data_IF_544681462761
#
_entry.id   IF_544681462761
#
_cell.length_a   1.000
_cell.length_b   1.000
_cell.length_c   1.000
_cell.angle_alpha   90.00
_cell.angle_beta   90.00
_cell.angle_gamma   90.00
#
_symmetry.space_group_name_H-M   'P 1'
#
loop_
_entity.id
_entity.type
_entity.pdbx_description
1 polymer ?
#
# COMPACT_ATOMS: atom_id res chain seq x y z
N UNK A 1 -23.93 -17.30 10.20
CA UNK A 1 -23.53 -16.63 9.51
C UNK A 1 -22.39 -15.43 9.71
N UNK A 2 -22.65 -15.57 11.68
CA UNK A 2 -21.17 -14.35 12.28
C UNK A 2 -20.06 -14.98 12.74
N UNK A 3 -20.05 -16.25 12.66
CA UNK A 3 -18.37 -16.99 13.56
C UNK A 3 -17.22 -16.48 12.66
N UNK A 4 -17.56 -15.95 11.05
CA UNK A 4 -16.63 -15.86 9.76
C UNK A 4 -15.75 -14.44 9.83
N UNK A 5 -16.35 -13.48 10.87
CA UNK A 5 -16.40 -11.75 11.17
C UNK A 5 -15.13 -11.74 11.96
N UNK A 6 -15.45 -12.68 13.16
CA UNK A 6 -14.84 -12.34 14.29
C UNK A 6 -13.59 -13.27 14.26
N UNK A 7 -13.43 -14.36 13.72
CA UNK A 7 -11.92 -14.98 12.73
C UNK A 7 -11.67 -14.48 11.96
N UNK A 8 -11.68 -13.99 11.09
CA UNK A 8 -11.00 -12.46 10.18
C UNK A 8 -10.52 -11.90 10.60
N UNK A 9 -11.02 -10.79 12.26
CA UNK A 9 -10.38 -9.99 12.84
C UNK A 9 -9.43 -10.23 14.03
N UNK A 10 -9.64 -11.50 14.19
CA UNK A 10 -8.11 -12.08 14.71
C UNK A 10 -7.31 -12.61 13.96
N UNK A 11 -7.49 -13.11 12.99
CA UNK A 11 -6.28 -13.48 11.87
C UNK A 11 -5.89 -12.11 11.52
N UNK A 12 -6.26 -11.24 11.35
CA UNK A 12 -5.83 -9.83 10.83
C UNK A 12 -5.26 -9.22 11.77
N UNK A 13 -5.59 -9.29 12.86
CA UNK A 13 -4.59 -8.99 14.20
C UNK A 13 -3.23 -9.22 14.60
N UNK A 14 -3.17 -10.77 14.68
CA UNK A 14 -1.83 -11.60 14.25
C UNK A 14 -1.22 -11.97 13.39
N UNK A 15 -1.92 -11.78 12.10
CA UNK A 15 -0.80 -11.31 10.45
C UNK A 15 -0.27 -9.71 10.82
N UNK A 16 -1.35 -8.39 11.42
CA UNK A 16 -0.29 -7.24 11.42
C UNK A 16 0.34 -7.43 11.93
N UNK A 17 0.99 -8.38 13.47
CA UNK A 17 2.07 -7.78 14.47
C UNK A 17 3.03 -9.02 13.63
N UNK A 18 2.97 -10.07 13.46
CA UNK A 18 4.16 -10.72 12.52
C UNK A 18 4.70 -10.10 11.41
N UNK A 19 4.06 -9.31 10.64
CA UNK A 19 4.52 -8.89 9.29
C UNK A 19 4.83 -7.02 9.71
N UNK A 20 4.62 -6.33 10.35
CA UNK A 20 5.64 -5.62 11.25
C UNK A 20 7.22 -5.60 11.05
N UNK A 21 7.31 -6.82 12.13
CA UNK A 21 8.48 -7.31 12.25
C UNK A 21 9.01 -8.29 10.84
N UNK A 22 8.70 -8.45 10.17
CA UNK A 22 8.70 -9.10 8.74
C UNK A 22 9.91 -7.94 7.44
N UNK A 23 8.67 -7.09 7.93
CA UNK A 23 9.19 -5.73 6.66
C UNK A 23 10.00 -4.75 7.70
N UNK A 24 10.21 -5.01 8.52
CA UNK A 24 11.54 -4.14 9.41
C UNK A 24 12.85 -5.13 9.62
N UNK A 25 12.50 -6.47 9.36
CA UNK A 25 13.85 -7.14 8.87
C UNK A 25 14.25 -7.64 7.47
N UNK A 26 13.32 -7.56 6.65
CA UNK A 26 14.07 -7.65 5.67
C UNK A 26 14.14 -6.09 4.37
N UNK A 27 14.26 -4.89 5.17
CA UNK A 27 14.03 -3.72 4.19
C UNK A 27 13.34 -3.53 2.95
N UNK A 28 12.16 -4.38 3.02
CA UNK A 28 11.42 -4.62 1.82
C UNK A 28 10.45 -3.32 1.36
N UNK A 29 10.33 -2.51 2.13
CA UNK A 29 9.65 -0.76 1.34
C UNK A 29 11.18 -0.86 0.81
N UNK A 30 11.03 -0.78 -0.48
CA UNK A 30 11.96 -0.38 -1.21
C UNK A 30 11.12 0.42 -2.34
N UNK A 31 10.64 1.42 -2.41
CA UNK A 31 9.91 2.02 -3.21
C UNK A 31 10.74 2.41 -4.31
N UNK A 32 11.06 1.13 -5.16
CA UNK A 32 12.00 1.69 -6.36
C UNK A 32 11.65 1.43 -7.54
N UNK A 33 10.22 0.98 -7.49
CA UNK A 33 9.23 0.74 -9.00
C UNK A 33 8.27 2.09 -9.35
N UNK A 34 8.25 2.90 -8.71
CA UNK A 34 8.00 4.47 -10.02
C UNK A 34 8.83 5.42 -10.11
N UNK A 35 9.08 5.09 -11.79
CA UNK A 35 9.21 6.57 -12.59
C UNK A 35 10.69 7.16 -11.89
N UNK A 36 11.86 6.87 -12.41
CA UNK A 36 13.11 8.17 -12.70
C UNK A 36 14.37 7.38 -13.22
N UNK A 37 14.63 7.64 -14.72
CA UNK A 37 15.37 7.58 -15.18
C UNK A 37 16.55 8.76 -14.95
N UNK A 38 17.54 8.11 -13.93
CA UNK A 38 18.66 8.80 -13.67
C UNK A 38 19.59 8.57 -12.23
N UNK A 39 20.62 7.33 -12.69
CA UNK A 39 21.52 7.18 -11.51
C UNK A 39 22.08 8.05 -10.67
N UNK A 40 21.28 8.51 -9.15
CA UNK A 40 21.72 8.82 -8.04
C UNK A 40 21.79 8.12 -7.06
N UNK A 41 22.86 7.91 -6.30
CA UNK A 41 22.07 7.32 -5.01
C UNK A 41 21.48 8.37 -4.16
N UNK A 42 19.99 7.71 -4.16
CA UNK A 42 19.44 9.23 -3.23
C UNK A 42 19.42 8.53 -2.32
N UNK A 43 19.32 9.34 -1.64
CA UNK A 43 19.50 9.35 0.15
C UNK A 43 18.35 8.53 0.54
N UNK A 44 18.51 8.03 1.62
CA UNK A 44 17.03 7.43 1.94
C UNK A 44 16.03 8.64 2.45
N UNK A 45 14.72 8.31 1.98
CA UNK A 45 13.69 9.13 2.27
C UNK A 45 13.05 8.96 3.53
N UNK A 46 12.85 10.12 4.22
CA UNK A 46 12.82 10.47 5.54
C UNK A 46 11.04 10.41 5.40
N UNK A 47 11.02 9.49 6.82
CA UNK A 47 9.99 9.31 6.99
C UNK A 47 8.72 10.26 6.69
N UNK A 48 8.52 11.64 6.96
CA UNK A 48 7.37 12.68 6.34
C UNK A 48 7.18 12.20 4.87
N UNK A 49 8.32 11.92 4.03
CA UNK A 49 8.37 11.90 2.42
C UNK A 49 7.95 10.69 2.33
N UNK A 50 8.14 9.20 2.99
CA UNK A 50 7.18 8.02 2.92
C UNK A 50 5.91 8.31 2.84
N UNK A 51 5.76 8.60 4.17
CA UNK A 51 4.38 8.85 4.55
C UNK A 51 3.07 9.85 3.61
N UNK A 52 4.29 10.95 2.98
CA UNK A 52 3.59 11.91 1.76
C UNK A 52 3.33 10.93 0.53
N UNK A 53 4.11 10.02 -0.01
CA UNK A 53 3.92 9.12 -0.98
C UNK A 53 3.36 7.88 -0.65
N UNK A 54 3.06 7.83 0.48
CA UNK A 54 1.92 6.39 0.62
C UNK A 54 0.49 7.16 0.50
N UNK A 55 0.24 8.52 1.16
CA UNK A 55 -1.14 9.30 0.64
C UNK A 55 -1.02 9.65 -0.74
N UNK A 56 -0.41 9.85 -1.57
CA UNK A 56 -0.85 10.01 -2.85
C UNK A 56 -1.03 9.03 -3.61
N UNK A 57 -0.36 7.68 -3.02
CA UNK A 57 -0.50 6.15 -3.65
C UNK A 57 -1.70 5.51 -2.91
N UNK A 58 -2.63 5.90 -2.03
CA UNK A 58 -3.48 5.46 -1.57
C UNK A 58 -5.11 4.93 -2.07
N UNK A 59 -4.95 5.75 -3.24
CA UNK A 59 -6.15 5.87 -4.26
C UNK A 59 -5.96 4.85 -5.32
N UNK A 60 -4.53 4.60 -5.56
CA UNK A 60 -4.19 3.95 -6.49
C UNK A 60 -3.88 2.18 -6.10
N UNK A 61 -3.02 2.35 -4.95
CA UNK A 61 -3.24 0.90 -3.91
C UNK A 61 -4.89 0.39 -3.89
N UNK A 62 -5.35 1.44 -3.31
CA UNK A 62 -7.21 0.53 -3.55
C UNK A 62 -7.76 0.16 -4.67
N UNK A 63 -7.28 0.71 -5.94
CA UNK A 63 -7.53 0.62 -7.09
C UNK A 63 -7.22 -1.01 -7.73
N UNK A 64 -5.94 -1.02 -7.06
CA UNK A 64 -5.18 -2.21 -7.63
C UNK A 64 -5.81 -3.45 -6.80
N UNK A 65 -6.17 -3.45 -5.31
CA UNK A 65 -6.36 -4.08 -4.41
C UNK A 65 -7.93 -4.33 -5.10
N UNK A 66 -8.91 -3.65 -5.67
CA UNK A 66 -10.33 -4.07 -6.07
C UNK A 66 -10.03 -4.52 -7.36
N UNK A 67 -9.30 -4.64 -8.44
CA UNK A 67 -9.16 -5.01 -9.70
C UNK A 67 -8.17 -6.30 -9.16
N UNK A 68 -7.75 -6.93 -8.42
CA UNK A 68 -7.16 -8.24 -7.87
C UNK A 68 -8.08 -9.21 -7.40
N UNK A 69 -9.02 -8.60 -6.54
CA UNK A 69 -10.02 -9.08 -5.93
C UNK A 69 -11.08 -9.22 -6.64
N UNK A 70 -11.59 -8.68 -8.41
CA UNK A 70 -12.15 -8.99 -9.23
C UNK A 70 -11.37 -10.14 -10.09
N UNK A 71 -10.11 -10.08 -10.32
CA UNK A 71 -9.76 -11.13 -10.93
C UNK A 71 -9.84 -12.34 -10.10
N UNK A 72 -9.93 -12.94 -8.87
CA UNK A 72 -9.62 -13.58 -7.91
C UNK A 72 -11.37 -13.90 -8.26
N UNK A 73 -11.97 -13.70 -7.87
CA UNK A 73 -13.57 -14.14 -8.42
C UNK A 73 -13.94 -14.44 -9.48
N UNK A 74 -13.21 -13.81 -10.74
CA UNK A 74 -13.37 -14.16 -11.74
C UNK A 74 -12.62 -15.87 -12.32
N UNK A 75 -11.43 -15.95 -11.41
CA UNK A 75 -10.96 -17.04 -11.55
C UNK A 75 -11.78 -18.32 -10.63
N UNK A 76 -12.10 -18.03 -9.55
CA UNK A 76 -13.03 -18.69 -8.83
C UNK A 76 -14.63 -19.39 -9.35
N UNK A 77 -14.73 -18.51 -10.59
CA UNK A 77 -16.13 -18.64 -11.21
C UNK A 77 -16.25 -19.31 -12.72
N UNK A 78 -14.94 -19.08 -12.97
CA UNK A 78 -14.71 -19.32 -14.49
C UNK A 78 -13.29 -20.13 -14.50
N UNK A 79 -12.44 -20.43 -13.75
CA UNK A 79 -11.36 -20.97 -13.97
C UNK A 79 -10.32 -20.38 -14.28
N UNK A 80 -8.85 -20.81 -14.23
CA UNK A 80 -8.13 -19.82 -14.70
C UNK A 80 -7.43 -20.05 -15.89
N UNK A 81 -7.26 -18.06 -16.84
CA UNK A 81 -7.63 -18.10 -18.38
C UNK A 81 -6.10 -18.81 -18.96
N UNK A 82 -6.11 -19.13 -19.86
CA UNK A 82 -5.12 -20.14 -20.26
C UNK A 82 -4.10 -19.22 -20.71
N UNK A 83 -4.39 -17.97 -21.26
CA UNK A 83 -3.21 -17.22 -21.37
C UNK A 83 -2.42 -16.81 -20.15
N UNK A 84 -2.77 -17.03 -18.76
CA UNK A 84 -2.31 -16.73 -17.91
C UNK A 84 -0.71 -17.59 -17.02
N UNK A 85 -1.50 -19.10 -17.63
CA UNK A 85 -0.13 -19.75 -17.58
C UNK A 85 0.65 -20.03 -18.55
N UNK A 86 0.69 -19.30 -19.64
CA UNK A 86 1.67 -19.47 -20.44
C UNK A 86 3.25 -18.63 -20.18
N UNK A 87 2.74 -17.36 -19.84
CA UNK A 87 3.71 -15.94 -19.49
C UNK A 87 4.81 -16.21 -18.50
N UNK A 88 4.23 -17.25 -17.15
CA UNK A 88 5.17 -17.32 -16.32
C UNK A 88 6.19 -18.39 -15.96
N UNK A 89 5.83 -19.60 -17.02
CA UNK A 89 6.92 -20.24 -16.93
C UNK A 89 8.16 -19.73 -17.94
N UNK A 90 8.10 -18.62 -18.99
CA UNK A 90 9.26 -18.47 -20.01
C UNK A 90 10.00 -17.83 -19.47
N UNK A 91 9.65 -16.64 -18.07
CA UNK A 91 10.26 -15.40 -17.03
C UNK A 91 11.31 -16.52 -16.02
N UNK A 92 11.58 -17.91 -16.12
CA UNK A 92 11.83 -18.65 -15.21
C UNK A 92 13.06 -19.54 -15.89
N UNK A 93 13.53 -19.36 -16.83
CA UNK A 93 14.61 -19.48 -17.68
C UNK A 93 15.51 -20.67 -17.25
N UNK A 94 14.88 -21.92 -17.40
CA UNK A 94 15.56 -22.98 -16.87
C UNK A 94 15.51 -24.35 -18.51
N UNK A 95 16.22 -23.79 -18.81
CA UNK A 95 16.56 -24.83 -20.30
C UNK A 95 17.19 -26.47 -20.22
N UNK A 96 16.29 -27.13 -19.52
CA UNK A 96 16.49 -28.69 -19.68
C UNK A 96 15.37 -29.17 -20.75
N UNK A 97 15.77 -29.59 -21.41
CA UNK A 97 15.22 -30.19 -22.87
C UNK A 97 14.69 -31.67 -22.36
N UNK A 98 13.45 -31.70 -21.55
CA UNK A 98 12.89 -32.57 -21.27
C UNK A 98 11.20 -32.17 -21.26
N UNK A 99 10.41 -32.70 -22.12
CA UNK A 99 8.93 -32.57 -22.44
C UNK A 99 8.17 -31.99 -21.57
N UNK A 100 7.73 -30.45 -21.77
CA UNK A 100 6.50 -29.35 -21.32
C UNK A 100 5.85 -30.52 -20.74
N UNK A 101 5.20 -30.53 -20.01
CA UNK A 101 4.29 -31.15 -19.12
C UNK A 101 3.62 -29.93 -18.96
N UNK A 102 2.52 -29.03 -19.60
CA UNK A 102 2.11 -28.19 -19.17
C UNK A 102 0.66 -28.30 -17.98
N UNK A 103 1.49 -28.49 -16.48
CA UNK A 103 0.90 -28.39 -15.76
C UNK A 103 -0.51 -27.56 -15.59
N UNK A 104 -1.77 -27.33 -15.77
CA UNK A 104 -2.77 -26.52 -16.15
C UNK A 104 -2.52 -26.09 -14.19
N UNK A 105 -2.03 -24.64 -14.06
CA UNK A 105 -2.24 -24.07 -12.89
C UNK A 105 -3.47 -24.32 -12.00
N UNK A 106 -3.31 -25.05 -10.91
CA UNK A 106 -4.79 -25.00 -10.44
C UNK A 106 -6.01 -23.89 -9.48
N UNK A 107 -7.20 -23.81 -9.42
CA UNK A 107 -7.26 -22.56 -9.10
C UNK A 107 -6.99 -22.18 -7.75
N UNK A 108 -6.90 -22.88 -6.78
CA UNK A 108 -6.45 -22.51 -5.64
C UNK A 108 -4.94 -22.14 -5.70
N UNK A 109 -3.60 -22.32 -6.37
CA UNK A 109 -2.58 -22.22 -6.55
C UNK A 109 -2.45 -20.64 -7.69
N UNK A 110 -3.76 -20.66 -8.39
CA UNK A 110 -3.66 -18.98 -8.82
C UNK A 110 -4.76 -17.87 -8.08
N UNK A 111 -5.30 -18.32 -7.23
CA UNK A 111 -5.85 -17.95 -6.15
C UNK A 111 -4.54 -17.55 -4.77
N UNK A 112 -3.87 -18.38 -4.38
CA UNK A 112 -3.48 -18.04 -3.47
C UNK A 112 -1.78 -17.26 -4.24
N UNK A 113 -1.31 -16.88 -5.08
CA UNK A 113 -0.81 -16.35 -5.91
C UNK A 113 -0.84 -14.89 -6.00
N UNK A 114 -2.51 -14.66 -6.07
CA UNK A 114 -2.91 -13.06 -6.48
C UNK A 114 -3.16 -12.63 -5.31
N UNK A 115 -3.32 -13.33 -3.95
CA UNK A 115 -3.51 -13.12 -2.66
C UNK A 115 -2.16 -12.44 -2.17
N UNK A 116 -1.31 -12.98 -2.34
CA UNK A 116 0.35 -12.89 -1.91
C UNK A 116 0.73 -11.67 -2.56
N UNK A 117 0.43 -11.74 -3.90
CA UNK A 117 0.58 -10.35 -4.70
C UNK A 117 0.15 -8.59 -4.13
N UNK A 118 -0.92 -8.96 -3.43
CA UNK A 118 -2.03 -7.94 -2.94
C UNK A 118 -1.50 -7.52 -1.35
N UNK A 119 -1.62 -8.67 -1.08
CA UNK A 119 -1.07 -8.62 0.36
C UNK A 119 -0.11 -7.27 1.35
N UNK A 120 0.60 -6.92 0.83
CA UNK A 120 1.67 -5.94 1.01
C UNK A 120 0.77 -4.34 0.73
N UNK A 121 0.02 -4.32 -0.47
CA UNK A 121 -0.87 -2.92 -0.71
C UNK A 121 -1.97 -3.34 0.04
N UNK A 122 -2.46 -4.25 0.71
CA UNK A 122 -3.62 -4.19 1.79
C UNK A 122 -3.32 -3.76 3.14
N UNK A 123 -1.61 -3.91 3.26
CA UNK A 123 -1.37 -3.09 4.53
C UNK A 123 -0.99 -2.00 4.49
N UNK A 124 -0.51 -1.95 3.60
CA UNK A 124 -0.14 -0.35 3.30
C UNK A 124 -1.63 0.58 3.54
N UNK A 125 -2.50 -0.06 2.79
CA UNK A 125 -3.83 0.71 2.96
C UNK A 125 -4.39 0.69 4.76
N UNK A 126 -4.27 -0.60 5.47
CA UNK A 126 -4.96 -0.74 6.67
C UNK A 126 -3.64 -0.06 7.46
N UNK A 127 -2.74 0.49 7.10
CA UNK A 127 -1.38 1.36 7.86
C UNK A 127 -2.21 2.83 8.15
N UNK A 128 -2.52 2.60 6.66
CA UNK A 128 -2.81 4.40 6.87
C UNK A 128 -4.32 4.66 7.34
N UNK A 129 -5.10 3.80 6.92
CA UNK A 129 -6.80 3.87 7.31
C UNK A 129 -6.43 4.09 8.85
N UNK A 130 -5.67 3.41 9.88
CA UNK A 130 -5.25 3.69 11.17
C UNK A 130 -4.91 4.91 11.85
N UNK A 131 -3.60 4.68 10.62
CA UNK A 131 -3.48 6.45 10.92
C UNK A 131 -3.83 7.86 10.66
N UNK A 132 -4.71 7.78 9.30
CA UNK A 132 -5.68 8.72 9.67
C UNK A 132 -6.86 8.77 10.55
N UNK A 133 -7.22 7.68 11.15
CA UNK A 133 -8.36 7.12 11.87
C UNK A 133 -7.96 8.03 13.20
N UNK A 134 -6.74 7.95 13.61
CA UNK A 134 -6.19 8.79 14.77
C UNK A 134 -6.41 10.16 14.68
N UNK A 135 -6.15 10.69 13.47
CA UNK A 135 -6.86 12.61 13.12
C UNK A 135 -7.55 12.87 13.27
N UNK A 136 -8.56 11.87 13.25
CA UNK A 136 -10.13 12.56 12.70
C UNK A 136 -10.75 13.39 13.64
N UNK A 137 -10.31 13.47 14.83
CA UNK A 137 -11.10 14.64 15.49
C UNK A 137 -10.28 15.81 15.56
N UNK A 138 -9.21 16.09 14.60
CA UNK A 138 -8.28 17.45 14.41
C UNK A 138 -9.30 18.02 13.19
N UNK A 139 -9.25 19.32 13.64
CA UNK A 139 -10.05 20.49 12.81
C UNK A 139 -9.58 20.27 11.48
N UNK A 140 -8.25 20.62 11.37
CA UNK A 140 -7.82 20.20 9.81
C UNK A 140 -7.59 18.87 9.44
N UNK A 141 -8.31 18.31 10.31
CA UNK A 141 -8.11 16.79 9.34
C UNK A 141 -8.48 16.51 7.80
N UNK A 142 -9.65 17.41 7.10
CA UNK A 142 -10.27 17.67 5.70
C UNK A 142 -9.08 17.88 5.05
N UNK A 143 -8.13 18.67 5.39
CA UNK A 143 -7.06 18.73 4.47
C UNK A 143 -6.66 17.58 3.90
N UNK A 144 -6.25 16.70 4.59
CA UNK A 144 -5.89 15.49 4.14
C UNK A 144 -6.19 14.81 2.76
N UNK A 145 -7.94 14.40 3.21
CA UNK A 145 -8.65 13.86 2.84
C UNK A 145 -9.11 14.72 1.42
N UNK A 146 -8.97 16.48 1.35
CA UNK A 146 -9.30 17.14 0.27
C UNK A 146 -7.81 17.07 -0.70
N UNK A 147 -6.64 16.94 -0.04
CA UNK A 147 -5.42 16.79 -0.73
C UNK A 147 -4.79 15.73 -1.80
N UNK A 148 -5.37 14.48 -0.70
CA UNK A 148 -4.92 13.23 -1.18
C UNK A 148 -5.65 12.74 -1.73
N UNK A 149 -7.06 12.56 -1.33
CA UNK A 149 -8.05 11.57 -1.85
C UNK A 149 -8.63 11.66 -2.92
N UNK A 150 -9.36 13.44 -2.92
CA UNK A 150 -10.53 14.40 -3.45
C UNK A 150 -9.03 15.36 -4.89
N UNK A 151 -7.79 15.06 -4.84
CA UNK A 151 -6.71 15.86 -5.24
C UNK A 151 -7.42 16.85 -5.73
N UNK A 152 -7.63 17.86 -5.11
CA UNK A 152 -8.27 18.86 -4.77
C UNK A 152 -6.47 20.37 -4.71
N UNK A 153 -6.55 21.29 -5.25
CA UNK A 153 -5.31 22.25 -5.14
C UNK A 153 -5.07 23.01 -3.59
N UNK A 154 -3.75 23.06 -3.40
CA UNK A 154 -4.15 24.08 -2.07
C UNK A 154 -5.77 25.19 -1.87
N UNK A 155 -5.28 25.88 -3.30
CA UNK A 155 -5.78 26.87 -3.36
C UNK A 155 -7.17 26.71 -2.98
N UNK A 156 -7.94 25.83 -4.12
CA UNK A 156 -9.56 25.20 -3.21
C UNK A 156 -9.66 24.94 -2.27
N UNK A 157 -8.62 24.36 -1.31
CA UNK A 157 -8.88 24.13 0.10
C UNK A 157 -8.72 25.46 0.67
N UNK A 158 -7.98 26.49 0.46
CA UNK A 158 -7.96 27.41 1.04
C UNK A 158 -9.01 28.14 1.03
N UNK A 159 -9.77 28.48 -0.42
CA UNK A 159 -10.83 29.06 -0.17
C UNK A 159 -12.32 27.78 0.48
N UNK A 160 -12.35 26.86 0.79
CA UNK A 160 -12.94 25.82 1.57
C UNK A 160 -13.16 26.28 3.23
N UNK A 161 -11.69 26.41 3.51
CA UNK A 161 -11.23 27.05 5.20
C UNK A 161 -11.59 28.33 4.88
N UNK A 162 -12.09 28.93 4.43
CA UNK A 162 -12.00 30.29 4.55
C UNK A 162 -10.55 30.94 5.20
N UNK A 163 -9.41 30.66 4.84
CA UNK A 163 -7.99 30.97 4.93
C UNK A 163 -6.69 30.68 4.15
N UNK A 164 -5.69 31.44 4.25
CA UNK A 164 -4.92 31.39 3.12
C UNK A 164 -4.21 30.22 2.78
N UNK A 165 -3.31 29.84 1.71
CA UNK A 165 -2.81 28.82 1.71
C UNK A 165 -1.60 28.55 2.61
N UNK A 166 -0.96 29.50 3.21
CA UNK A 166 0.16 29.09 4.01
C UNK A 166 -0.44 28.56 5.10
N UNK A 167 -1.34 28.61 5.79
CA UNK A 167 -1.94 28.05 6.69
C UNK A 167 -2.84 26.67 6.45
N UNK A 168 -3.15 26.15 5.28
CA UNK A 168 -3.52 24.88 4.79
C UNK A 168 -1.89 24.05 4.85
N UNK A 169 -0.76 24.71 3.85
CA UNK A 169 0.02 24.02 3.83
C UNK A 169 0.68 24.00 5.40
N UNK A 170 0.97 25.00 6.18
CA UNK A 170 1.82 24.31 7.75
C UNK A 170 0.60 23.49 8.44
N UNK A 171 -0.57 23.27 8.34
CA UNK A 171 -1.42 22.59 9.01
C UNK A 171 -1.41 20.96 8.06
N UNK A 172 -1.43 21.22 6.72
CA UNK A 172 -0.63 19.72 5.90
C UNK A 172 0.28 19.17 6.40
N UNK A 173 1.20 19.94 6.48
CA UNK A 173 2.56 19.35 6.80
C UNK A 173 2.89 18.93 8.65
N UNK A 174 2.19 19.51 9.61
CA UNK A 174 1.41 19.13 10.35
C UNK A 174 1.33 17.96 10.51
N UNK A 175 -0.09 17.56 9.97
CA UNK A 175 -1.09 16.08 10.15
C UNK A 175 0.15 15.14 9.65
N UNK A 176 0.62 15.60 8.65
CA UNK A 176 1.99 14.70 7.75
C UNK A 176 3.10 14.31 8.98
N UNK A 177 3.50 15.15 9.35
CA UNK A 177 4.57 14.92 10.72
C UNK A 177 4.01 13.81 11.77
N UNK A 178 2.67 14.08 12.17
CA UNK A 178 1.79 13.71 13.17
C UNK A 178 1.42 11.97 12.84
N UNK A 179 1.43 12.21 11.32
CA UNK A 179 0.84 10.75 10.52
C UNK A 179 2.47 10.08 10.74
N UNK A 180 3.36 10.78 10.07
CA UNK A 180 4.51 9.72 9.97
C UNK A 180 5.09 9.40 11.23
N UNK A 181 5.11 9.93 12.56
CA UNK A 181 5.34 9.35 14.25
C UNK A 181 4.30 7.76 13.93
N UNK A 182 3.14 7.88 13.58
CA UNK A 182 2.30 6.45 13.81
C UNK A 182 2.62 5.71 12.71
N UNK A 183 2.96 6.15 11.81
CA UNK A 183 3.31 4.84 10.54
C UNK A 183 4.87 4.51 10.83
N UNK A 184 5.78 5.56 11.10
CA UNK A 184 7.39 5.13 10.61
C UNK A 184 7.55 5.24 12.22
N UNK A 185 7.49 4.86 13.65
CA UNK A 185 8.06 5.24 14.68
C UNK A 185 9.31 5.18 15.10
N UNK A 186 9.97 4.28 14.80
CA UNK A 186 11.81 3.83 14.30
C UNK A 186 12.27 4.85 13.71
N UNK A 187 12.09 5.14 12.56
CA UNK A 187 12.45 5.68 11.74
C UNK A 187 12.55 7.01 12.21
N UNK A 188 11.79 7.43 12.66
CA UNK A 188 11.55 9.19 13.57
C UNK A 188 12.61 8.94 14.47
N UNK A 189 12.31 7.69 15.44
CA UNK A 189 13.46 7.72 16.63
C UNK A 189 14.81 8.09 15.91
N UNK A 190 15.32 6.81 14.82
CA UNK A 190 16.63 7.18 14.13
C UNK A 190 16.99 8.45 13.51
N UNK A 191 15.87 9.49 13.13
CA UNK A 191 16.34 10.44 12.31
C UNK A 191 16.79 11.43 13.83
N UNK A 192 16.20 11.56 14.55
CA UNK A 192 16.03 12.61 16.22
C UNK A 192 17.49 12.17 17.11
N UNK A 193 18.06 10.94 16.61
CA UNK A 193 19.21 10.39 16.98
C UNK A 193 20.07 10.63 16.33
N UNK A 194 20.38 10.67 15.28
CA UNK A 194 21.71 11.72 14.31
C UNK A 194 21.70 13.10 14.31
#
# INVERSE_FOLDING_TARGET
MEVNKELMVEFAGMVATAVVNTLEERNIINCNTYGSFGNQAQSPRSAFEKTEALLYSYRDFKRIVDERMQEIEDIKKYGVPKDLSVREYVAKGSVHTGGLVLEEESVESAVARLWRSVQSTVQAISLVDKGMAALKYDPYYRILEMRYFEGRTQEDIAVEFGCSQVTISNNKNRLIRELSMRLFPNQIIDEYMR
#
